data_IF_946036789122
#
_entry.id   IF_946036789122
#
_cell.length_a   1.000
_cell.length_b   1.000
_cell.length_c   1.000
_cell.angle_alpha   90.00
_cell.angle_beta   90.00
_cell.angle_gamma   90.00
#
_symmetry.space_group_name_H-M   'P 1'
#
loop_
_entity.id
_entity.type
_entity.pdbx_description
1 polymer ?
#
# COMPACT_ATOMS: atom_id res chain seq x y z
N UNK A 1 8.75 21.03 32.42
CA UNK A 1 8.01 21.24 31.45
C UNK A 1 8.91 21.86 30.84
N UNK A 2 9.98 21.42 29.69
CA UNK A 2 11.15 21.66 28.62
C UNK A 2 10.73 22.91 28.22
N UNK A 3 10.76 24.34 28.21
CA UNK A 3 10.64 24.81 27.57
C UNK A 3 11.44 25.43 26.19
N UNK A 4 11.68 24.14 25.35
CA UNK A 4 11.85 24.32 23.94
C UNK A 4 11.15 24.23 23.45
N UNK A 5 11.09 25.72 22.06
CA UNK A 5 10.09 25.70 21.42
C UNK A 5 9.60 25.20 20.48
N UNK A 6 10.98 24.08 20.11
CA UNK A 6 11.00 23.06 19.36
C UNK A 6 10.23 21.80 19.62
N UNK A 7 9.78 22.24 21.00
CA UNK A 7 8.62 20.66 21.33
C UNK A 7 7.46 20.93 21.15
N UNK A 8 7.12 19.28 20.96
CA UNK A 8 5.37 19.54 20.44
C UNK A 8 4.54 19.98 21.53
N UNK A 9 3.59 21.17 20.71
CA UNK A 9 3.06 21.54 22.14
C UNK A 9 1.16 20.76 21.68
N UNK A 10 0.39 21.00 23.06
CA UNK A 10 -1.06 20.79 23.03
C UNK A 10 -2.18 21.75 22.61
N UNK A 11 -2.73 20.88 21.94
CA UNK A 11 -3.89 21.15 21.19
C UNK A 11 -4.08 22.55 21.88
N UNK A 12 -4.45 23.82 20.96
CA UNK A 12 -4.96 25.01 21.70
C UNK A 12 -6.65 24.91 22.18
N UNK A 13 -7.12 25.53 22.67
CA UNK A 13 -8.46 25.95 23.07
C UNK A 13 -9.36 26.30 21.57
N UNK A 14 -9.29 26.49 20.65
CA UNK A 14 -9.07 26.88 19.59
C UNK A 14 -9.49 25.82 18.68
N UNK A 15 -8.30 25.47 18.66
CA UNK A 15 -8.50 23.89 18.00
C UNK A 15 -8.88 23.05 17.78
N UNK A 16 -9.02 22.41 19.87
CA UNK A 16 -10.16 22.15 20.09
C UNK A 16 -11.70 22.08 19.60
N UNK A 17 -11.97 23.72 19.49
CA UNK A 17 -13.60 24.23 19.32
C UNK A 17 -13.33 23.66 17.99
N UNK A 18 -12.46 23.91 17.01
CA UNK A 18 -12.77 23.57 15.80
C UNK A 18 -13.10 22.06 15.10
N UNK A 19 -12.51 21.18 15.66
CA UNK A 19 -12.12 19.85 16.01
C UNK A 19 -13.87 19.33 16.07
N UNK A 20 -14.12 20.00 17.09
CA UNK A 20 -15.37 19.72 18.10
C UNK A 20 -16.76 20.06 16.94
N UNK A 21 -16.85 21.71 16.99
CA UNK A 21 -17.28 22.03 15.83
C UNK A 21 -17.24 20.90 14.45
N UNK A 22 -16.02 20.42 13.37
CA UNK A 22 -15.74 19.67 12.41
C UNK A 22 -16.66 18.10 13.21
N UNK A 23 -16.48 17.70 14.13
CA UNK A 23 -17.12 16.10 14.35
C UNK A 23 -18.42 16.14 14.22
N UNK A 24 -19.58 17.53 14.90
CA UNK A 24 -20.89 17.90 14.73
C UNK A 24 -21.42 17.62 13.13
N UNK A 25 -20.36 18.16 12.32
CA UNK A 25 -20.90 18.40 10.90
C UNK A 25 -20.66 16.42 10.37
N UNK A 26 -20.33 16.06 10.85
CA UNK A 26 -19.95 14.18 10.08
C UNK A 26 -21.22 13.47 10.04
N UNK A 27 -21.17 12.89 9.18
CA UNK A 27 -22.84 11.51 8.93
C UNK A 27 -22.17 11.14 10.18
N UNK A 28 -23.63 10.48 10.57
CA UNK A 28 -23.75 9.51 11.78
C UNK A 28 -22.81 8.23 10.92
N UNK A 29 -22.12 7.36 12.00
CA UNK A 29 -21.20 6.17 11.39
C UNK A 29 -22.36 5.10 12.03
N UNK A 30 -22.99 4.36 10.77
CA UNK A 30 -23.90 2.97 10.57
C UNK A 30 -22.65 2.09 11.17
N UNK A 31 -21.55 1.81 11.05
CA UNK A 31 -20.36 0.72 11.14
C UNK A 31 -20.23 -0.06 9.87
N UNK A 32 -21.08 0.40 8.63
CA UNK A 32 -20.79 -0.19 7.15
C UNK A 32 -19.48 -0.25 6.71
N UNK A 33 -18.55 1.17 6.97
CA UNK A 33 -17.14 0.84 6.73
C UNK A 33 -16.50 -0.05 7.47
N UNK A 34 -16.38 0.00 9.00
CA UNK A 34 -16.03 -0.74 9.72
C UNK A 34 -16.00 -2.82 9.49
N UNK A 35 -17.30 -2.41 8.97
CA UNK A 35 -17.63 -3.99 8.30
C UNK A 35 -16.99 -4.42 7.25
N UNK A 36 -17.11 -3.48 6.21
CA UNK A 36 -16.56 -3.58 4.81
C UNK A 36 -14.91 -3.76 5.08
N UNK A 37 -13.74 -2.94 6.00
CA UNK A 37 -12.97 -3.41 6.29
C UNK A 37 -12.32 -4.67 6.57
N UNK A 38 -13.52 -5.13 8.02
CA UNK A 38 -13.14 -5.91 8.08
C UNK A 38 -13.63 -7.51 7.75
N UNK A 39 -13.88 -7.07 6.64
CA UNK A 39 -14.72 -8.13 5.57
C UNK A 39 -13.75 -9.27 5.20
N UNK A 40 -13.72 -10.56 5.57
CA UNK A 40 -12.95 -11.63 4.69
C UNK A 40 -11.13 -11.57 5.23
N UNK A 41 -11.14 -10.95 6.57
CA UNK A 41 -9.81 -11.05 7.41
C UNK A 41 -9.42 -12.50 7.15
N UNK A 42 -8.30 -12.79 6.71
CA UNK A 42 -7.56 -14.65 6.49
C UNK A 42 -6.26 -15.14 8.20
N UNK A 43 -5.67 -13.72 7.84
CA UNK A 43 -4.55 -13.84 8.70
C UNK A 43 -3.42 -12.37 8.42
N UNK A 44 -2.63 -12.40 9.15
CA UNK A 44 -1.68 -10.99 9.34
C UNK A 44 0.23 -11.52 9.71
N UNK A 45 0.86 -10.98 9.10
CA UNK A 45 2.33 -11.48 9.71
C UNK A 45 2.53 -11.46 11.36
N UNK A 46 2.78 -12.51 11.59
CA UNK A 46 3.45 -12.94 13.57
C UNK A 46 4.25 -11.50 13.74
N UNK A 47 5.31 -11.73 12.65
CA UNK A 47 6.56 -10.36 13.02
C UNK A 47 5.94 -9.23 11.98
N UNK A 48 5.72 -7.98 12.69
CA UNK A 48 5.04 -7.11 11.84
C UNK A 48 6.05 -6.12 11.17
N UNK A 49 7.52 -6.89 11.44
CA UNK A 49 8.15 -5.75 10.83
C UNK A 49 8.43 -6.34 9.75
N UNK A 50 8.95 -5.75 8.39
CA UNK A 50 9.29 -6.41 7.23
C UNK A 50 10.87 -5.66 6.79
N UNK A 51 12.03 -6.31 6.89
CA UNK A 51 13.32 -6.49 6.63
C UNK A 51 13.62 -5.53 5.62
N UNK A 52 14.56 -4.75 5.55
CA UNK A 52 15.11 -4.24 4.46
C UNK A 52 16.34 -5.05 3.84
N UNK A 53 15.98 -5.69 2.05
CA UNK A 53 17.70 -6.64 2.08
C UNK A 53 18.52 -5.77 1.75
N UNK A 54 18.64 -4.63 2.02
CA UNK A 54 20.04 -3.87 2.27
C UNK A 54 20.22 -2.60 3.50
N UNK A 55 19.70 -3.60 4.82
CA UNK A 55 19.94 -2.45 5.79
C UNK A 55 21.02 -1.20 6.12
N UNK A 56 20.31 0.17 6.45
CA UNK A 56 21.80 0.43 6.54
C UNK A 56 21.28 1.49 8.16
N UNK A 57 22.22 2.41 8.85
CA UNK A 57 21.91 2.90 10.24
C UNK A 57 20.47 3.94 9.94
N UNK A 58 20.19 4.30 8.92
CA UNK A 58 19.08 5.52 9.21
C UNK A 58 18.31 4.63 8.22
N UNK A 59 18.01 3.88 7.74
CA UNK A 59 16.81 3.09 7.18
C UNK A 59 17.10 1.49 7.51
N UNK A 60 16.94 0.93 8.90
CA UNK A 60 17.05 -0.50 9.28
C UNK A 60 16.06 -1.06 9.00
N UNK A 61 14.89 -0.80 8.58
CA UNK A 61 13.54 -1.82 7.94
C UNK A 61 13.06 -0.97 6.65
N UNK A 62 12.07 -2.33 5.94
CA UNK A 62 11.12 -1.45 5.38
C UNK A 62 10.00 -0.93 5.42
N UNK A 63 9.18 -1.61 6.20
CA UNK A 63 8.15 -1.60 6.65
C UNK A 63 7.65 -2.13 8.31
N UNK A 64 7.15 -1.52 9.04
CA UNK A 64 6.30 -2.06 10.35
C UNK A 64 5.21 -1.68 10.25
N UNK A 65 4.48 -2.61 10.63
CA UNK A 65 3.03 -2.74 10.60
C UNK A 65 2.52 -2.27 11.85
N UNK A 66 3.15 -2.11 12.77
CA UNK A 66 2.54 -2.07 14.35
C UNK A 66 3.10 -0.65 14.67
N UNK A 67 3.49 0.31 13.51
CA UNK A 67 3.83 1.24 13.62
C UNK A 67 2.75 2.82 14.22
N UNK A 68 1.69 1.65 13.38
CA UNK A 68 0.05 2.25 14.02
C UNK A 68 -0.76 1.99 14.91
N UNK A 69 -0.10 0.88 15.42
CA UNK A 69 -0.62 0.83 16.45
C UNK A 69 -1.78 1.65 17.85
N UNK A 70 -1.17 2.67 17.86
CA UNK A 70 -1.44 3.76 18.84
C UNK A 70 -3.06 4.29 18.11
N UNK A 71 -3.63 4.04 17.02
CA UNK A 71 -5.08 4.15 16.19
C UNK A 71 -5.77 3.16 16.83
N UNK A 72 -6.26 3.19 17.75
CA UNK A 72 -7.10 2.34 18.65
C UNK A 72 -7.76 2.23 20.00
N UNK A 73 -7.39 4.34 20.37
CA UNK A 73 -7.82 4.53 21.13
C UNK A 73 -8.85 6.28 20.75
N UNK A 74 -9.68 6.69 21.89
CA UNK A 74 -10.27 7.35 21.96
C UNK A 74 -9.62 8.63 21.08
N UNK A 75 -10.33 9.50 19.87
CA UNK A 75 -9.35 10.28 18.92
C UNK A 75 -9.12 11.38 19.76
N UNK A 76 -7.78 11.35 19.92
CA UNK A 76 -6.89 12.61 20.47
C UNK A 76 -7.06 14.19 20.08
N UNK A 77 -7.40 15.14 21.23
CA UNK A 77 -7.71 16.38 20.76
C UNK A 77 -6.24 17.22 19.88
N UNK A 78 -5.21 16.47 19.61
CA UNK A 78 -4.58 17.32 18.20
C UNK A 78 -4.62 16.56 16.89
N UNK A 79 -5.90 16.04 17.09
CA UNK A 79 -6.13 14.95 15.27
C UNK A 79 -7.65 14.94 14.64
N UNK A 80 -7.76 15.34 14.17
CA UNK A 80 -9.10 15.51 12.96
C UNK A 80 -9.94 14.29 13.31
N UNK A 81 -11.10 14.02 13.62
CA UNK A 81 -12.16 13.06 13.60
C UNK A 81 -12.17 12.21 12.65
N UNK A 82 -12.11 12.86 11.12
CA UNK A 82 -12.54 11.93 10.26
C UNK A 82 -11.29 11.15 9.80
N UNK A 83 -10.00 11.74 10.04
CA UNK A 83 -8.66 11.44 9.88
C UNK A 83 -8.57 10.22 10.54
N UNK A 84 -8.62 10.46 12.25
CA UNK A 84 -8.54 9.74 12.91
C UNK A 84 -9.45 8.37 12.78
N UNK A 85 -10.25 8.06 12.33
CA UNK A 85 -11.22 7.48 11.75
C UNK A 85 -10.50 6.94 10.96
N UNK A 86 -10.44 7.56 9.48
CA UNK A 86 -9.95 6.77 8.17
C UNK A 86 -8.44 5.86 8.62
N UNK A 87 -7.68 6.35 9.48
CA UNK A 87 -6.04 5.95 9.79
C UNK A 87 -6.78 4.55 10.73
N UNK A 88 -7.29 4.68 11.83
CA UNK A 88 -7.76 3.13 12.03
C UNK A 88 -8.57 1.70 11.40
N UNK A 89 -9.33 2.48 10.06
CA UNK A 89 -9.42 1.40 8.87
C UNK A 89 -8.06 1.57 8.20
N UNK A 90 -7.20 2.57 7.67
CA UNK A 90 -6.15 1.82 7.19
C UNK A 90 -4.97 1.10 8.19
N UNK A 91 -5.36 1.04 9.71
CA UNK A 91 -4.49 0.31 10.77
C UNK A 91 -4.89 -1.14 9.62
N UNK A 92 -5.84 -1.61 9.61
CA UNK A 92 -6.16 -2.83 9.60
C UNK A 92 -5.39 -3.94 8.16
N UNK A 93 -4.32 -4.32 8.81
CA UNK A 93 -3.47 -4.95 7.56
C UNK A 93 -3.36 -6.05 7.80
N UNK A 94 -3.57 -7.16 6.73
CA UNK A 94 -3.28 -8.38 6.87
C UNK A 94 -3.59 -9.36 5.34
N UNK A 95 -4.01 -10.88 4.91
CA UNK A 95 -4.52 -11.18 3.81
C UNK A 95 -6.05 -10.85 3.96
N UNK A 96 -6.97 -10.97 3.06
CA UNK A 96 -8.43 -10.94 3.08
C UNK A 96 -8.98 -11.76 1.80
N UNK A 97 -9.81 -12.64 2.33
CA UNK A 97 -10.72 -12.80 0.73
C UNK A 97 -12.17 -11.63 0.50
N UNK A 98 -11.36 -10.87 -1.22
CA UNK A 98 -12.61 -10.55 -1.12
C UNK A 98 -13.65 -11.28 -1.68
N UNK A 99 -13.57 -12.32 -2.87
CA UNK A 99 -14.25 -13.17 -2.59
C UNK A 99 -13.76 -14.37 -4.17
N UNK A 100 -14.39 -15.69 -3.23
CA UNK A 100 -13.83 -17.19 -4.05
C UNK A 100 -12.87 -16.34 -4.87
N UNK A 101 -11.27 -17.02 -4.49
CA UNK A 101 -10.45 -17.21 -5.55
C UNK A 101 -9.48 -15.50 -5.72
N UNK A 102 -10.55 -14.59 -5.03
CA UNK A 102 -9.54 -13.76 -5.12
C UNK A 102 -9.25 -12.81 -3.59
N UNK A 103 -8.24 -12.53 -3.50
CA UNK A 103 -7.57 -12.34 -2.44
C UNK A 103 -6.73 -11.01 -2.40
N UNK A 104 -6.38 -10.41 -0.97
CA UNK A 104 -5.73 -9.34 -1.36
C UNK A 104 -4.97 -8.73 0.00
N UNK A 105 -3.83 -8.56 -0.36
CA UNK A 105 -3.20 -8.25 0.94
C UNK A 105 -2.79 -6.90 1.16
N UNK A 106 -3.26 -6.00 2.35
CA UNK A 106 -3.53 -5.08 2.63
C UNK A 106 -2.69 -4.10 4.08
N UNK A 107 -2.45 -3.17 3.79
CA UNK A 107 -1.80 -2.59 4.96
C UNK A 107 -0.37 -3.00 4.86
N UNK A 108 0.54 -3.48 4.02
CA UNK A 108 2.01 -3.70 4.05
C UNK A 108 2.68 -2.61 3.25
N UNK A 109 2.06 -1.65 2.82
CA UNK A 109 2.62 -1.13 1.82
C UNK A 109 1.58 0.50 1.73
N UNK A 110 1.68 0.98 1.28
CA UNK A 110 0.39 2.34 0.91
C UNK A 110 -0.34 1.36 -0.32
N UNK A 111 -0.21 1.10 -0.94
CA UNK A 111 -1.31 0.01 -1.78
C UNK A 111 -1.42 -1.33 -1.42
N UNK A 112 -2.82 -1.99 -1.87
CA UNK A 112 -2.84 -3.12 -1.48
C UNK A 112 -2.36 -3.88 -3.06
N UNK A 113 -1.69 -5.36 -3.06
CA UNK A 113 -1.57 -6.11 -3.57
C UNK A 113 -2.64 -7.23 -3.79
N UNK A 114 -3.35 -7.86 -5.01
CA UNK A 114 -4.58 -8.84 -5.58
C UNK A 114 -3.71 -9.68 -5.66
N UNK A 115 -4.11 -10.86 -5.45
CA UNK A 115 -4.01 -12.27 -5.94
C UNK A 115 -4.91 -13.00 -6.10
N UNK A 116 -5.06 -13.29 -7.98
CA UNK A 116 -6.04 -14.43 -8.18
C UNK A 116 -5.71 -15.38 -8.74
N UNK A 117 -6.35 -16.74 -7.83
CA UNK A 117 -6.19 -17.91 -8.25
C UNK A 117 -6.74 -18.41 -9.90
N UNK A 118 -5.79 -18.46 -10.32
CA UNK A 118 -5.83 -19.05 -11.70
C UNK A 118 -6.11 -20.81 -12.23
N UNK A 119 -6.17 -21.33 -13.02
CA UNK A 119 -5.92 -22.67 -12.62
C UNK A 119 -4.18 -23.47 -12.23
N UNK A 120 -3.49 -22.32 -12.87
CA UNK A 120 -2.04 -23.24 -12.69
C UNK A 120 -1.62 -22.30 -11.14
N UNK A 121 -2.11 -20.87 -11.52
CA UNK A 121 -0.85 -20.31 -10.58
C UNK A 121 -1.43 -19.16 -9.84
N UNK A 122 -1.25 -17.68 -9.76
CA UNK A 122 -1.50 -16.60 -9.23
C UNK A 122 -1.15 -15.45 -10.37
N UNK A 123 -2.68 -15.21 -10.47
CA UNK A 123 -2.34 -13.41 -11.59
C UNK A 123 -2.26 -12.60 -10.35
N UNK A 124 -1.45 -11.65 -10.55
CA UNK A 124 -1.18 -10.52 -9.19
C UNK A 124 -1.31 -8.92 -10.08
N UNK A 125 -1.93 -8.42 -9.59
CA UNK A 125 -2.25 -6.95 -9.64
C UNK A 125 -1.49 -6.11 -8.43
N UNK A 126 -0.49 -5.41 -8.88
CA UNK A 126 -0.02 -3.82 -8.29
C UNK A 126 0.74 -4.64 -7.53
N UNK A 127 1.97 -5.37 -7.38
CA UNK A 127 3.16 -5.69 -6.45
C UNK A 127 3.65 -4.92 -6.17
N UNK A 128 2.82 -4.04 -5.11
CA UNK A 128 3.15 -2.58 -4.11
C UNK A 128 4.05 -1.64 -4.53
N UNK A 129 5.40 -1.11 -3.63
CA UNK A 129 6.54 -0.43 -3.77
C UNK A 129 7.78 -0.99 -3.64
N UNK A 130 7.65 -1.73 -3.11
CA UNK A 130 9.06 -2.40 -2.50
C UNK A 130 9.19 -3.57 -3.00
N UNK A 131 10.57 -4.39 -3.81
CA UNK A 131 10.67 -6.03 -3.26
C UNK A 131 10.36 -6.38 -1.95
N UNK A 132 10.74 -6.34 -1.19
CA UNK A 132 10.47 -6.62 0.05
C UNK A 132 9.05 -6.76 0.77
N UNK A 133 7.92 -5.62 0.64
CA UNK A 133 6.53 -5.44 0.94
C UNK A 133 5.54 -6.59 0.10
N UNK A 134 6.32 -6.95 -1.18
CA UNK A 134 5.67 -7.38 -2.56
C UNK A 134 5.84 -9.04 -1.85
N UNK A 135 7.39 -9.22 -1.45
CA UNK A 135 7.79 -10.76 -0.97
C UNK A 135 7.05 -10.93 0.31
N UNK A 136 6.69 -10.35 1.27
CA UNK A 136 6.34 -10.70 2.33
C UNK A 136 4.85 -10.60 2.15
N UNK A 137 4.04 -9.83 1.05
CA UNK A 137 2.88 -10.29 0.75
C UNK A 137 2.48 -11.85 0.22
N UNK A 138 3.15 -12.30 -0.91
CA UNK A 138 3.44 -12.95 -1.12
C UNK A 138 4.05 -14.28 -0.31
N UNK A 139 4.54 -14.48 0.76
CA UNK A 139 4.86 -15.15 1.67
C UNK A 139 3.31 -15.80 2.65
N UNK A 140 2.91 -14.27 2.53
CA UNK A 140 1.78 -14.46 3.78
C UNK A 140 0.54 -15.23 2.70
N UNK A 141 0.53 -15.37 1.44
CA UNK A 141 -0.29 -16.14 0.78
C UNK A 141 -0.13 -17.41 0.46
N UNK A 142 1.01 -17.50 0.60
CA UNK A 142 2.04 -18.61 0.77
C UNK A 142 1.75 -19.70 1.78
N UNK A 143 1.82 -19.42 2.94
CA UNK A 143 1.96 -19.96 3.95
C UNK A 143 0.06 -20.04 4.20
N UNK A 144 -0.68 -19.41 3.98
CA UNK A 144 -2.00 -19.52 3.99
C UNK A 144 -2.82 -20.22 3.15
N UNK A 145 -2.82 -19.65 1.76
CA UNK A 145 -3.41 -20.06 0.42
C UNK A 145 -2.33 -21.64 -0.25
N UNK A 146 -1.20 -21.53 -0.10
CA UNK A 146 -0.63 -22.82 -0.45
C UNK A 146 0.05 -21.80 -1.69
N UNK A 147 1.88 -22.58 -2.13
CA UNK A 147 2.49 -22.06 -2.85
C UNK A 147 2.01 -22.66 -4.06
N UNK A 148 1.78 -21.36 -5.44
CA UNK A 148 1.59 -21.12 -6.68
C UNK A 148 2.49 -19.82 -7.55
N UNK A 149 3.24 -20.74 -8.44
CA UNK A 149 3.82 -19.66 -9.44
C UNK A 149 2.73 -18.78 -9.73
N UNK A 150 3.36 -17.19 -9.85
CA UNK A 150 3.33 -16.34 -10.31
C UNK A 150 2.87 -16.45 -11.66
N UNK A 151 1.86 -16.40 -12.22
CA UNK A 151 1.75 -17.13 -14.13
C UNK A 151 1.18 -15.37 -14.87
N UNK A 152 1.03 -14.38 -14.15
CA UNK A 152 0.76 -13.08 -14.88
C UNK A 152 0.77 -12.21 -13.75
N UNK A 153 1.32 -10.50 -14.70
CA UNK A 153 1.00 -9.61 -13.12
C UNK A 153 0.62 -8.56 -14.41
N UNK A 154 -0.26 -7.98 -13.61
CA UNK A 154 -0.83 -6.48 -13.60
C UNK A 154 -0.39 -5.33 -13.40
N UNK A 155 -0.44 -4.02 -13.81
CA UNK A 155 0.08 -2.96 -13.56
C UNK A 155 -1.51 -1.96 -13.84
N UNK A 156 -2.34 -1.53 -12.81
CA UNK A 156 -3.30 -1.36 -13.46
C UNK A 156 -2.97 0.41 -13.84
N UNK A 157 -1.33 1.12 -12.95
CA UNK A 157 -1.07 2.60 -13.37
C UNK A 157 0.20 3.00 -13.43
N UNK A 158 0.90 3.85 -13.34
CA UNK A 158 2.29 3.91 -13.76
C UNK A 158 2.65 4.67 -12.58
N UNK A 159 2.30 4.77 -11.02
CA UNK A 159 2.51 5.15 -9.99
C UNK A 159 3.50 4.10 -9.37
N UNK A 160 4.73 3.69 -8.85
CA UNK A 160 5.27 3.33 -8.39
C UNK A 160 4.92 2.27 -7.32
N UNK A 161 4.04 2.87 -6.30
CA UNK A 161 3.16 1.69 -5.57
C UNK A 161 2.43 0.68 -6.05
N UNK A 162 2.41 0.79 -7.08
CA UNK A 162 1.71 -0.55 -8.40
C UNK A 162 2.54 -1.19 -9.14
N UNK A 163 4.11 -0.83 -9.21
CA UNK A 163 4.55 -2.10 -10.38
C UNK A 163 6.17 -2.03 -9.40
N UNK A 164 6.76 -1.43 -7.85
CA UNK A 164 7.86 -1.00 -7.60
C UNK A 164 8.39 -2.70 -6.95
N UNK A 165 7.92 -3.61 -6.36
CA UNK A 165 7.61 -4.23 -6.07
C UNK A 165 7.67 -5.81 -6.65
N UNK A 166 7.31 -5.40 -8.30
CA UNK A 166 7.38 -6.49 -9.24
C UNK A 166 8.28 -7.85 -8.70
N UNK A 167 9.52 -7.89 -8.27
CA UNK A 167 10.78 -8.04 -8.57
C UNK A 167 10.60 -9.48 -6.96
N UNK A 168 9.44 -8.92 -6.02
CA UNK A 168 9.39 -9.61 -4.67
C UNK A 168 8.51 -11.05 -5.22
N UNK A 169 7.67 -11.00 -6.23
CA UNK A 169 6.67 -12.14 -6.94
C UNK A 169 7.27 -12.45 -8.09
N UNK A 170 7.90 -12.11 -8.98
CA UNK A 170 8.28 -12.85 -10.37
C UNK A 170 9.69 -12.30 -10.33
N UNK A 171 10.36 -13.23 -10.95
CA UNK A 171 11.75 -13.35 -11.32
C UNK A 171 11.76 -12.69 -12.73
N UNK A 172 12.85 -11.56 -13.03
CA UNK A 172 12.75 -11.17 -13.91
C UNK A 172 13.18 -12.18 -15.34
N UNK A 173 13.69 -12.96 -15.37
CA UNK A 173 14.24 -13.80 -16.81
C UNK A 173 12.79 -14.46 -16.90
N UNK A 174 11.79 -14.81 -16.47
CA UNK A 174 10.79 -15.65 -16.49
C UNK A 174 9.72 -14.42 -17.45
N UNK A 175 9.58 -13.58 -17.24
CA UNK A 175 8.87 -11.95 -17.67
C UNK A 175 9.64 -12.15 -19.16
N UNK A 176 11.10 -11.76 -19.10
CA UNK A 176 12.21 -11.61 -20.36
C UNK A 176 11.77 -12.99 -21.43
N UNK A 177 11.79 -13.96 -21.20
CA UNK A 177 11.72 -15.40 -21.57
C UNK A 177 10.61 -15.28 -22.23
N UNK A 178 8.96 -14.77 -21.78
CA UNK A 178 7.54 -14.84 -22.22
C UNK A 178 7.08 -15.61 -21.45
N UNK A 179 7.54 -15.92 -20.53
CA UNK A 179 6.72 -17.19 -19.86
C UNK A 179 5.90 -15.94 -18.85
N UNK A 180 6.09 -15.09 -18.42
CA UNK A 180 5.14 -14.88 -17.18
C UNK A 180 4.77 -13.69 -18.33
N UNK A 181 3.33 -12.99 -18.59
CA UNK A 181 3.30 -11.64 -19.24
C UNK A 181 3.40 -10.77 -18.20
N UNK A 182 3.52 -9.90 -18.27
CA UNK A 182 3.03 -8.27 -17.61
C UNK A 182 2.11 -7.72 -18.53
N UNK A 183 0.91 -7.15 -17.95
CA UNK A 183 0.21 -6.26 -18.76
C UNK A 183 0.11 -5.08 -18.00
N UNK A 184 0.09 -4.29 -19.02
CA UNK A 184 -0.68 -2.82 -18.64
C UNK A 184 -0.90 -1.82 -19.33
N UNK A 185 -1.48 -0.93 -18.81
CA UNK A 185 -2.24 0.30 -20.46
C UNK A 185 -0.81 0.77 -20.88
N UNK A 186 -1.95 1.13 -22.22
CA UNK A 186 -1.07 2.41 -23.45
C UNK A 186 -0.27 3.70 -22.83
N UNK A 187 0.83 3.50 -22.90
CA UNK A 187 2.01 4.58 -22.27
C UNK A 187 2.24 4.23 -20.95
N UNK A 188 1.86 3.39 -20.17
CA UNK A 188 2.91 2.91 -19.39
C UNK A 188 3.84 3.62 -18.74
N UNK A 189 4.72 3.01 -19.78
CA UNK A 189 6.30 2.92 -19.56
C UNK A 189 6.76 4.16 -19.86
N UNK A 190 6.07 5.04 -20.86
CA UNK A 190 6.47 6.06 -20.84
C UNK A 190 6.08 7.24 -19.35
N UNK A 191 5.22 7.04 -19.42
CA UNK A 191 4.31 8.03 -17.69
C UNK A 191 5.30 7.40 -16.57
N UNK A 192 5.84 6.10 -16.31
CA UNK A 192 6.37 5.91 -15.40
C UNK A 192 7.45 6.29 -14.95
N UNK A 193 8.42 6.18 -16.35
CA UNK A 193 9.55 6.66 -16.14
C UNK A 193 9.59 8.42 -16.31
N UNK A 194 8.73 9.29 -17.06
CA UNK A 194 8.64 10.49 -17.36
C UNK A 194 8.04 11.36 -16.39
N UNK A 195 7.83 10.79 -15.27
CA UNK A 195 7.61 11.57 -14.23
C UNK A 195 8.40 11.18 -13.36
N UNK A 196 8.97 10.57 -13.16
CA UNK A 196 10.00 10.74 -11.84
C UNK A 196 11.66 10.90 -12.73
N UNK A 197 11.47 11.72 -13.44
CA UNK A 197 12.88 12.28 -13.99
C UNK A 197 13.05 13.61 -13.87
N UNK A 198 12.72 14.41 -14.71
CA UNK A 198 12.80 15.67 -14.60
C UNK A 198 13.17 16.26 -13.31
N UNK A 199 11.50 16.28 -13.04
CA UNK A 199 11.14 17.23 -12.05
C UNK A 199 10.82 16.25 -10.57
N UNK A 200 12.16 15.24 -10.74
CA UNK A 200 12.49 14.00 -9.41
C UNK A 200 12.78 14.48 -8.03
N UNK A 201 13.99 15.72 -7.99
CA UNK A 201 14.70 15.87 -7.07
C UNK A 201 13.60 16.53 -5.83
N UNK A 202 12.80 17.79 -7.38
CA UNK A 202 12.11 18.84 -6.44
C UNK A 202 10.25 17.91 -5.70
N UNK A 203 9.99 16.83 -6.77
CA UNK A 203 8.90 16.21 -6.24
C UNK A 203 9.35 15.04 -4.63
N UNK A 204 10.46 14.87 -4.80
CA UNK A 204 10.83 13.50 -3.78
C UNK A 204 11.47 14.64 -3.02
N UNK A 205 11.49 15.75 -2.78
CA UNK A 205 11.82 16.81 -1.50
C UNK A 205 10.73 16.93 -1.11
N UNK A 206 9.43 17.33 -1.73
CA UNK A 206 7.80 17.63 -1.42
C UNK A 206 7.16 16.76 -0.92
N UNK A 207 7.41 15.36 -1.35
CA UNK A 207 6.88 14.08 -1.23
C UNK A 207 7.19 14.26 0.36
N UNK A 208 8.19 14.36 1.08
CA UNK A 208 9.06 13.65 2.32
C UNK A 208 7.80 14.57 3.61
N UNK A 209 7.52 16.06 2.52
CA UNK A 209 6.41 16.62 3.50
C UNK A 209 4.99 15.94 3.80
N UNK A 210 4.82 16.04 2.58
CA UNK A 210 3.39 15.44 1.70
C UNK A 210 2.85 13.97 2.60
N UNK A 211 3.95 12.90 2.95
CA UNK A 211 3.78 11.53 2.89
C UNK A 211 4.52 11.78 4.83
N UNK A 212 4.60 12.96 5.33
CA UNK A 212 5.04 12.90 6.65
C UNK A 212 6.16 11.96 7.01
N UNK A 213 7.15 11.65 6.33
CA UNK A 213 8.51 10.43 6.57
C UNK A 213 9.28 10.74 7.28
N UNK A 214 9.42 11.57 7.79
CA UNK A 214 9.96 12.20 8.70
C UNK A 214 9.67 12.89 10.01
N UNK A 215 8.35 12.28 10.39
CA UNK A 215 7.59 12.43 11.80
C UNK A 215 7.26 10.89 12.48
N UNK A 216 7.66 11.03 13.66
CA UNK A 216 7.10 9.82 14.12
C UNK A 216 5.59 9.67 14.60
N UNK A 217 5.25 8.27 14.45
CA UNK A 217 4.20 7.47 14.28
C UNK A 217 3.48 7.92 15.75
N UNK A 218 2.91 8.90 15.55
CA UNK A 218 1.91 9.27 17.43
C UNK A 218 0.75 10.64 16.89
N UNK A 219 0.17 10.82 18.14
CA UNK A 219 -0.97 11.22 18.24
C UNK A 219 -0.43 13.30 17.68
N UNK A 220 0.91 13.03 17.67
CA UNK A 220 1.18 14.81 17.61
C UNK A 220 2.42 15.09 15.98
N UNK A 221 2.22 13.88 15.27
CA UNK A 221 2.91 13.18 14.50
C UNK A 221 2.53 12.93 13.09
N UNK A 222 2.94 11.85 12.40
CA UNK A 222 2.17 11.16 11.79
C UNK A 222 1.17 10.14 11.92
N UNK A 223 0.54 10.54 11.62
CA UNK A 223 -1.10 9.27 11.41
C UNK A 223 -1.85 8.72 10.56
N UNK A 224 -1.57 9.07 9.38
CA UNK A 224 -2.20 8.65 8.26
C UNK A 224 -2.07 9.37 6.89
N UNK A 225 -1.97 8.86 5.77
CA UNK A 225 -1.94 9.69 4.25
C UNK A 225 -3.52 9.61 3.76
N UNK A 226 -4.34 9.22 4.16
CA UNK A 226 -5.45 9.30 4.19
C UNK A 226 -6.05 8.20 3.06
N UNK A 227 -4.64 7.53 2.11
CA UNK A 227 -5.02 6.86 1.08
C UNK A 227 -4.51 5.24 2.20
N UNK A 228 -3.19 5.09 2.53
CA UNK A 228 -2.66 3.85 3.40
C UNK A 228 -2.09 4.53 4.73
N UNK A 229 -1.53 3.93 5.68
CA UNK A 229 -0.35 4.48 6.65
C UNK A 229 1.00 5.29 6.03
N UNK A 230 1.33 4.43 4.75
CA UNK A 230 3.00 5.32 4.68
C UNK A 230 3.36 4.62 3.31
N UNK A 231 4.14 4.94 3.38
CA UNK A 231 4.90 4.57 1.55
C UNK A 231 6.14 3.85 2.14
N UNK A 232 6.03 2.76 2.25
CA UNK A 232 7.50 2.02 2.80
C UNK A 232 8.69 2.52 1.90
N UNK A 233 10.20 1.86 2.88
CA UNK A 233 11.47 2.15 1.58
C UNK A 233 12.16 1.18 1.27
N UNK A 234 12.60 0.95 0.16
CA UNK A 234 13.11 -0.61 0.16
C UNK A 234 13.57 -0.36 -1.36
N UNK A 235 13.99 -1.70 -1.65
CA UNK A 235 14.14 -1.75 -3.50
C UNK A 235 13.30 -1.54 -4.72
N UNK A 236 13.20 -0.99 -5.44
CA UNK A 236 11.97 -0.98 -6.30
C UNK A 236 12.12 -1.21 -7.70
N UNK A 237 11.95 -1.82 -8.60
CA UNK A 237 12.13 -2.25 -9.88
C UNK A 237 10.82 -1.72 -10.83
N UNK A 238 11.69 -1.58 -12.00
CA UNK A 238 10.21 -1.63 -13.18
C UNK A 238 10.86 -2.64 -14.13
N UNK A 239 9.70 -3.24 -14.51
CA UNK A 239 9.60 -4.52 -15.64
C UNK A 239 8.80 -3.82 -16.61
N UNK A 240 9.05 -3.78 -17.52
CA UNK A 240 8.65 -3.04 -18.88
C UNK A 240 7.01 -4.47 -19.24
N UNK A 241 6.46 -3.85 -19.52
CA UNK A 241 4.89 -4.08 -19.77
C UNK A 241 5.37 -5.28 -21.29
N UNK A 242 4.75 -6.85 -21.31
CA UNK A 242 4.81 -7.77 -22.80
C UNK A 242 3.46 -7.30 -23.17
N UNK A 243 2.49 -6.95 -22.42
CA UNK A 243 0.92 -6.41 -23.20
C UNK A 243 0.47 -5.38 -22.81
N UNK A 244 0.19 -4.58 -23.99
CA UNK A 244 -0.83 -3.03 -23.92
C UNK A 244 -2.44 -3.19 -23.75
N UNK A 245 -2.66 -2.76 -23.21
CA UNK A 245 -4.22 -2.32 -22.76
C UNK A 245 -4.53 -0.89 -23.80
N UNK A 246 -5.09 -1.19 -24.71
CA UNK A 246 -5.17 0.43 -25.47
C UNK A 246 -6.62 0.73 -26.09
N UNK A 247 -7.73 -0.02 -25.68
CA UNK A 247 -8.94 0.18 -26.00
C UNK A 247 -9.90 -0.34 -24.48
N UNK A 248 -11.07 0.25 -24.42
CA UNK A 248 -12.16 -0.43 -22.86
C UNK A 248 -12.61 -1.42 -23.82
N UNK A 249 -12.82 -2.54 -23.41
CA UNK A 249 -13.75 -3.40 -23.65
C UNK A 249 -12.32 -4.70 -24.20
N UNK A 250 -11.45 -4.16 -24.06
CA UNK A 250 -10.52 -5.17 -24.61
C UNK A 250 -10.01 -6.41 -23.46
N UNK A 251 -10.22 -7.55 -23.94
CA UNK A 251 -10.25 -8.70 -23.68
C UNK A 251 -9.07 -9.85 -23.47
N UNK A 252 -8.40 -10.33 -22.46
CA UNK A 252 -7.57 -11.37 -22.43
C UNK A 252 -7.90 -12.25 -21.84
N UNK A 253 -7.30 -13.39 -21.78
CA UNK A 253 -7.66 -14.60 -20.68
C UNK A 253 -6.06 -14.97 -20.01
N UNK A 254 -5.99 -14.83 -18.74
CA UNK A 254 -4.76 -15.17 -18.00
C UNK A 254 -4.97 -16.09 -17.04
N UNK A 255 -4.11 -17.00 -17.40
CA UNK A 255 -4.44 -18.78 -16.36
C UNK A 255 -5.26 -18.85 -16.22
N UNK A 256 -6.45 -18.90 -17.31
CA UNK A 256 -7.81 -19.42 -16.93
C UNK A 256 -9.04 -18.58 -16.95
N UNK A 257 -8.58 -17.33 -16.35
CA UNK A 257 -9.14 -16.09 -15.74
C UNK A 257 -9.66 -14.96 -17.31
N UNK A 258 -10.71 -14.83 -17.39
CA UNK A 258 -11.39 -13.68 -18.38
C UNK A 258 -11.22 -12.44 -17.62
N UNK A 259 -10.73 -11.56 -18.32
CA UNK A 259 -10.50 -10.18 -17.96
C UNK A 259 -10.99 -9.11 -19.26
N UNK A 260 -11.75 -8.20 -18.74
CA UNK A 260 -11.89 -7.31 -19.58
C UNK A 260 -11.84 -5.76 -18.98
N UNK A 261 -11.05 -4.90 -19.40
CA UNK A 261 -10.62 -3.92 -19.41
C UNK A 261 -10.75 -2.47 -19.80
#
# INVERSE_FOLDING_TARGET
>A
MTDDPRSRKPATAHTRADIEAFAATLPPDDGTDAANVARGFIATRTDPVIPKLLPNPWQPITWDLSASDFVHAACPDTVNPSLWRQAGFNAQHGLYEVLDGFYQVRGFDTSSITFIRGDVGWVVIDPLTTTETATAAYDLVTEHLGERPVTAVIYTHSHVDHYGGVLGVVDRARVESGEVPVVAPEGFLHEAVAENVVAAPAMGRRATYQFGMLLPADEQGHVDQGLGKGVPTGSSALVAPTIEITETGQELVLDGIRMEF
#
